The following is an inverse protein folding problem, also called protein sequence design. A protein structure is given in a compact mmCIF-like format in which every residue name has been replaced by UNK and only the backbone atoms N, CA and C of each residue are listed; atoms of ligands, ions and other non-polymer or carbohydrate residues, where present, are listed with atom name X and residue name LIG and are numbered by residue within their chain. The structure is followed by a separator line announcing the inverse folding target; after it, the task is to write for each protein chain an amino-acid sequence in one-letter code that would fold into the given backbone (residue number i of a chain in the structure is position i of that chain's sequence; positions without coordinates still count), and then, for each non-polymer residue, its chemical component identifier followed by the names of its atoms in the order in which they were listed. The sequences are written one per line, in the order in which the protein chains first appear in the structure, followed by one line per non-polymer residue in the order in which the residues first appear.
data_IF_119853730895
#
_entry.id   IF_119853730895
#
_cell.length_a   1.000
_cell.length_b   1.000
_cell.length_c   1.000
_cell.angle_alpha   90.00
_cell.angle_beta   90.00
_cell.angle_gamma   90.00
#
_symmetry.space_group_name_H-M   'P 1'
#
loop_
_entity.id
_entity.type
_entity.pdbx_description
1 polymer ?
#
# COMPACT_ATOMS: atom_id res chain seq x y z
N UNK A 1 8.06 -26.14 -31.84
CA UNK A 1 8.11 -25.84 -30.36
C UNK A 1 9.13 -24.71 -29.51
N UNK A 2 8.53 -23.59 -29.44
CA UNK A 2 9.47 -23.00 -28.57
C UNK A 2 9.49 -23.03 -27.19
N UNK A 3 10.84 -23.30 -26.27
CA UNK A 3 10.87 -23.36 -24.91
C UNK A 3 10.80 -22.30 -24.56
N UNK A 4 9.72 -21.71 -23.50
CA UNK A 4 9.68 -20.87 -22.73
C UNK A 4 10.81 -20.61 -21.39
N UNK A 5 11.68 -19.38 -21.65
CA UNK A 5 12.92 -19.63 -20.74
C UNK A 5 12.59 -18.94 -19.23
N UNK A 6 13.34 -19.64 -18.57
CA UNK A 6 12.82 -19.34 -16.91
C UNK A 6 12.24 -17.90 -16.91
N UNK A 7 11.22 -18.04 -15.92
CA UNK A 7 10.60 -17.21 -15.75
C UNK A 7 11.55 -15.96 -14.16
N UNK A 8 11.65 -14.58 -14.76
CA UNK A 8 12.51 -13.83 -14.25
C UNK A 8 12.16 -14.01 -13.11
N UNK A 9 12.48 -15.11 -11.47
CA UNK A 9 12.50 -14.65 -10.50
C UNK A 9 12.35 -13.04 -10.11
N UNK A 10 11.61 -12.54 -9.71
CA UNK A 10 11.72 -11.29 -8.62
C UNK A 10 12.87 -11.16 -8.10
N UNK A 11 13.42 -10.49 -8.22
CA UNK A 11 14.74 -10.41 -7.32
C UNK A 11 14.21 -9.41 -6.01
N UNK A 12 13.63 -10.51 -4.68
CA UNK A 12 12.81 -9.36 -3.44
C UNK A 12 13.91 -8.12 -3.56
N UNK A 13 12.89 -7.18 -3.31
CA UNK A 13 13.71 -6.16 -2.98
C UNK A 13 13.91 -6.13 -1.75
N UNK A 14 14.85 -5.74 -0.89
CA UNK A 14 15.37 -5.79 0.40
C UNK A 14 14.67 -4.76 0.85
N UNK A 15 13.27 -4.56 1.14
CA UNK A 15 12.41 -3.93 2.02
C UNK A 15 12.27 -4.46 3.22
N UNK A 16 12.65 -3.89 4.50
CA UNK A 16 12.03 -3.97 5.59
C UNK A 16 10.77 -3.75 6.24
N UNK A 17 9.71 -4.92 6.24
CA UNK A 17 8.59 -4.88 6.70
C UNK A 17 8.65 -5.82 7.93
N UNK A 18 9.33 -5.91 9.02
CA UNK A 18 9.46 -6.35 10.50
C UNK A 18 8.76 -5.50 11.28
N UNK A 19 8.26 -4.95 11.40
CA UNK A 19 7.66 -3.80 12.76
C UNK A 19 6.63 -3.13 11.39
N UNK A 20 5.15 -3.04 12.32
CA UNK A 20 3.73 -2.00 11.51
C UNK A 20 4.33 -0.63 11.05
N UNK A 21 5.28 -0.13 11.96
CA UNK A 21 5.46 1.19 11.72
C UNK A 21 6.29 1.57 10.27
N UNK A 22 7.13 -0.14 9.93
CA UNK A 22 7.86 0.22 8.63
C UNK A 22 6.94 -0.16 7.31
N UNK A 23 5.90 -1.11 7.95
CA UNK A 23 5.17 -1.26 6.75
C UNK A 23 4.17 0.01 6.23
N UNK A 24 4.16 0.68 7.64
CA UNK A 24 3.49 1.81 7.13
C UNK A 24 3.81 2.94 6.44
N UNK A 25 5.29 3.30 6.70
CA UNK A 25 5.95 4.20 6.17
C UNK A 25 6.02 3.87 4.73
N UNK A 26 6.38 2.24 4.61
CA UNK A 26 6.31 1.75 3.11
C UNK A 26 5.01 1.93 2.29
N UNK A 27 4.43 1.80 3.31
CA UNK A 27 2.78 1.82 2.27
C UNK A 27 2.68 3.43 2.07
N UNK A 28 3.23 4.50 3.04
CA UNK A 28 3.04 5.89 2.27
C UNK A 28 4.00 6.55 1.37
N UNK A 29 5.22 5.66 1.23
CA UNK A 29 6.24 5.81 0.36
C UNK A 29 5.75 5.27 -1.10
N UNK A 30 5.31 3.88 -0.98
CA UNK A 30 4.91 3.58 -2.54
C UNK A 30 3.82 3.95 -3.14
N UNK A 31 2.77 4.74 -2.17
CA UNK A 31 1.34 5.52 -2.56
C UNK A 31 1.48 6.88 -2.88
N UNK A 32 2.48 7.62 -2.48
CA UNK A 32 2.52 8.47 -2.52
C UNK A 32 3.99 9.71 -3.82
N UNK A 33 5.51 8.47 -3.02
CA UNK A 33 6.51 8.79 -3.40
C UNK A 33 7.16 8.24 -4.99
N UNK A 34 6.22 7.15 -5.20
CA UNK A 34 6.49 6.22 -6.60
C UNK A 34 7.19 5.47 -6.06
N UNK A 35 7.82 4.86 -4.80
CA UNK A 35 8.54 4.30 -4.15
C UNK A 35 8.16 2.75 -5.04
N UNK A 36 8.78 2.01 -5.42
CA UNK A 36 8.39 0.57 -6.28
C UNK A 36 9.09 -1.13 -5.73
N UNK A 37 10.03 -0.58 -4.71
CA UNK A 37 10.92 -1.64 -4.19
C UNK A 37 9.88 -2.42 -3.02
N UNK A 38 9.72 -3.52 -3.27
CA UNK A 38 9.07 -4.70 -2.20
C UNK A 38 7.55 -4.11 -2.46
N UNK A 39 6.30 -3.30 -3.15
CA UNK A 39 5.17 -3.42 -3.84
C UNK A 39 4.08 -4.37 -3.64
N UNK A 40 4.91 -6.15 -4.16
CA UNK A 40 4.08 -6.67 -3.91
C UNK A 40 4.30 -7.19 -2.75
N UNK A 41 5.26 -7.48 -2.35
CA UNK A 41 5.15 -7.72 -0.47
C UNK A 41 4.73 -7.11 0.57
N UNK A 42 4.22 -6.09 0.12
CA UNK A 42 3.36 -5.13 1.03
C UNK A 42 2.15 -5.72 1.38
N UNK A 43 1.57 -5.96 0.17
CA UNK A 43 0.19 -6.45 0.13
C UNK A 43 -0.01 -7.80 0.63
N UNK A 44 -1.04 -7.75 1.47
CA UNK A 44 -1.41 -9.15 1.37
C UNK A 44 -1.77 -9.90 0.60
N UNK A 45 -2.13 -11.60 0.28
CA UNK A 45 -2.74 -11.76 -0.80
C UNK A 45 -4.23 -11.78 -1.46
N UNK A 46 -5.13 -11.33 -0.14
CA UNK A 46 -6.03 -11.24 0.01
C UNK A 46 -6.71 -9.64 0.30
N UNK A 47 -5.81 -9.26 -0.26
CA UNK A 47 -5.78 -7.47 -0.09
C UNK A 47 -7.07 -6.55 -0.70
N UNK A 48 -7.69 -6.17 -0.06
CA UNK A 48 -8.74 -5.49 -1.00
C UNK A 48 -8.65 -3.61 -0.73
N UNK A 49 -8.70 -2.71 -1.65
CA UNK A 49 -9.15 -1.49 -1.91
C UNK A 49 -10.67 -1.13 -1.90
N UNK A 50 -11.42 -0.03 -0.93
CA UNK A 50 -12.85 -0.01 -1.05
C UNK A 50 -12.25 1.72 -1.14
N UNK A 51 -12.81 2.28 -2.39
CA UNK A 51 -12.59 3.86 -2.81
C UNK A 51 -14.09 4.39 -2.35
N UNK A 52 -14.14 4.79 -1.27
CA UNK A 52 -16.23 5.76 -1.06
C UNK A 52 -15.48 6.75 -1.52
N UNK A 53 -16.29 6.95 -3.20
CA UNK A 53 -16.93 8.19 -3.89
C UNK A 53 -18.00 7.79 -4.06
N UNK A 54 -18.81 8.65 -4.67
CA UNK A 54 -20.43 8.78 -5.61
C UNK A 54 -20.68 7.08 -6.20
N UNK A 55 -19.69 6.60 -6.71
CA UNK A 55 -20.15 5.07 -6.81
C UNK A 55 -18.80 4.45 -6.02
N UNK A 56 -19.23 3.48 -5.43
CA UNK A 56 -18.72 2.30 -4.11
C UNK A 56 -18.11 1.33 -5.44
N UNK A 57 -16.31 1.93 -5.63
CA UNK A 57 -15.58 0.96 -6.21
C UNK A 57 -14.39 0.22 -5.33
N UNK A 58 -14.18 -0.86 -6.36
CA UNK A 58 -13.16 -1.99 -5.26
C UNK A 58 -12.02 -2.53 -5.65
N UNK A 59 -11.17 -2.94 -5.71
CA UNK A 59 -9.77 -2.65 -5.88
C UNK A 59 -8.75 -4.35 -5.63
N UNK A 60 -8.38 -5.00 -6.33
CA UNK A 60 -7.70 -6.38 -5.67
C UNK A 60 -6.58 -5.82 -5.67
N UNK A 61 -5.53 -6.61 -4.99
CA UNK A 61 -4.37 -6.58 -4.89
C UNK A 61 -3.33 -6.34 -6.22
N UNK A 62 -3.94 -7.14 -7.42
CA UNK A 62 -2.93 -6.79 -8.32
C UNK A 62 -3.55 -5.95 -9.23
N UNK A 63 -4.73 -5.33 -9.15
CA UNK A 63 -5.40 -4.07 -9.73
C UNK A 63 -4.45 -2.87 -9.18
N UNK A 64 -4.28 -3.15 -7.78
CA UNK A 64 -3.58 -1.72 -7.39
C UNK A 64 -2.17 -2.07 -7.30
N UNK A 65 -1.09 -2.94 -7.07
CA UNK A 65 0.06 -3.23 -7.21
C UNK A 65 0.39 -3.11 -9.05
N UNK A 66 -0.50 -3.10 -9.93
CA UNK A 66 -0.27 -2.51 -10.99
C UNK A 66 -0.32 -1.37 -11.64
N UNK A 67 -1.23 -0.39 -10.74
CA UNK A 67 -1.12 1.10 -10.55
C UNK A 67 0.19 0.92 -10.20
N UNK A 68 0.44 1.13 -8.81
CA UNK A 68 1.56 1.53 -8.19
C UNK A 68 2.91 1.76 -8.77
N UNK A 69 3.30 0.37 -9.53
CA UNK A 69 4.08 0.18 -10.65
C UNK A 69 4.26 0.95 -11.56
N UNK A 70 2.86 1.68 -12.11
CA UNK A 70 3.05 2.39 -13.08
C UNK A 70 3.25 3.99 -12.39
N UNK A 71 3.29 4.09 -11.85
CA UNK A 71 3.57 5.52 -10.87
C UNK A 71 4.68 5.60 -10.17
N UNK A 72 5.43 4.83 -10.66
CA UNK A 72 7.24 4.33 -10.30
C UNK A 72 7.66 6.08 -10.39
N UNK A 73 8.14 6.65 -9.15
CA UNK A 73 9.54 7.56 -9.34
C UNK A 73 8.35 9.29 -9.69
N UNK A 74 6.94 9.26 -9.44
CA UNK A 74 6.45 9.84 -9.50
C UNK A 74 6.07 10.24 -7.85
N UNK A 75 6.07 11.12 -7.38
CA UNK A 75 5.74 12.08 -6.34
C UNK A 75 4.71 12.72 -6.75
N UNK A 76 3.47 12.73 -5.45
CA UNK A 76 2.38 13.47 -5.62
C UNK A 76 2.82 14.70 -4.58
N UNK A 77 2.40 15.64 -5.55
CA UNK A 77 2.40 16.72 -4.76
C UNK A 77 1.11 17.02 -3.13
N UNK A 78 1.52 16.59 -2.31
CA UNK A 78 0.67 16.42 -0.84
C UNK A 78 1.52 16.63 0.05
N UNK A 79 0.74 16.86 1.22
CA UNK A 79 1.26 16.82 2.32
C UNK A 79 0.63 15.61 3.04
N UNK A 80 1.90 14.63 3.85
CA UNK A 80 0.88 13.41 4.35
C UNK A 80 1.62 13.64 6.02
N UNK A 81 0.11 13.22 6.75
CA UNK A 81 0.03 12.73 7.95
C UNK A 81 -0.40 11.41 8.16
N UNK A 82 0.27 10.66 9.30
CA UNK A 82 0.06 9.45 9.46
C UNK A 82 -1.05 9.44 11.16
N UNK A 83 -2.09 9.01 11.77
CA UNK A 83 -2.39 8.84 12.81
C UNK A 83 -2.70 7.23 13.07
N UNK A 84 -2.02 6.86 14.32
CA UNK A 84 -2.12 5.22 14.33
C UNK A 84 -3.37 5.41 15.31
N UNK A 85 -4.52 4.73 15.33
CA UNK A 85 -6.09 4.40 15.59
C UNK A 85 -5.74 3.86 16.48
N UNK A 86 -5.14 1.99 15.99
CA UNK A 86 -5.03 0.62 17.37
C UNK A 86 -3.91 0.13 17.23
N UNK A 87 -3.41 -0.21 17.55
CA UNK A 87 -1.81 -1.30 17.52
C UNK A 87 -2.01 -2.32 18.36
N UNK A 88 -1.89 -4.07 18.17
CA UNK A 88 -1.49 -4.62 18.84
C UNK A 88 -0.65 -5.47 18.43
N UNK A 89 -0.21 -6.56 18.40
CA UNK A 89 0.75 -7.77 18.49
C UNK A 89 1.00 -7.87 17.29
N UNK A 90 -0.04 -8.15 16.51
CA UNK A 90 -0.75 -8.80 15.15
C UNK A 90 -1.38 -8.13 14.15
N UNK A 91 -2.15 -6.68 14.55
CA UNK A 91 -2.68 -5.76 13.92
C UNK A 91 -2.05 -4.61 13.98
N UNK A 92 -2.23 -3.59 13.53
CA UNK A 92 -2.23 -1.96 13.15
C UNK A 92 -3.69 -1.63 12.04
N UNK A 93 -3.85 -0.78 12.74
CA UNK A 93 -5.08 0.36 12.00
C UNK A 93 -4.56 1.79 12.14
N UNK A 94 -4.47 2.26 11.26
CA UNK A 94 -3.78 3.71 10.61
C UNK A 94 -4.57 4.86 9.85
N UNK A 95 -4.90 5.39 10.05
CA UNK A 95 -5.50 6.98 9.28
C UNK A 95 -4.52 7.90 8.47
N UNK A 96 -4.20 7.87 7.47
CA UNK A 96 -3.14 7.97 6.36
C UNK A 96 -3.94 9.38 5.40
N UNK A 97 -3.89 10.52 6.10
CA UNK A 97 -4.12 11.59 5.20
C UNK A 97 -2.85 12.26 4.54
N UNK A 98 -3.74 12.60 3.15
CA UNK A 98 -3.11 13.19 2.10
C UNK A 98 -3.52 14.53 2.22
N UNK A 99 -3.34 15.27 2.26
CA UNK A 99 -3.74 17.23 1.87
C UNK A 99 -3.24 17.29 0.68
N UNK A 100 -3.89 17.63 -0.40
CA UNK A 100 -3.36 18.21 -1.83
C UNK A 100 -4.10 19.79 -2.03
N UNK A 101 -4.25 20.95 -2.80
CA UNK A 101 -4.11 22.43 -2.92
C UNK A 101 -5.84 22.45 -2.28
N UNK A 102 -6.33 21.38 -3.33
CA UNK A 102 -7.93 21.66 -3.34
C UNK A 102 -8.90 20.70 -2.84
N UNK A 103 -7.86 19.26 -2.08
CA UNK A 103 -8.95 18.38 -1.32
C UNK A 103 -8.25 17.82 -0.55
N UNK A 104 -8.70 16.93 0.23
CA UNK A 104 -8.01 15.51 1.41
C UNK A 104 -8.59 13.93 0.55
N UNK A 105 -7.46 13.20 0.75
CA UNK A 105 -7.80 12.01 0.60
C UNK A 105 -7.14 11.25 1.97
N UNK A 106 -8.39 10.38 2.54
CA UNK A 106 -8.37 9.99 3.26
C UNK A 106 -8.22 7.66 3.28
N UNK A 107 -6.93 7.75 3.93
CA UNK A 107 -6.64 6.08 3.55
C UNK A 107 -6.87 5.55 5.03
N UNK A 108 -8.04 5.29 5.24
CA UNK A 108 -7.95 3.88 6.52
C UNK A 108 -7.33 2.69 6.14
N UNK A 109 -5.78 2.52 7.09
CA UNK A 109 -5.66 1.31 6.43
C UNK A 109 -4.94 0.50 7.82
N UNK A 110 -5.42 -0.92 7.37
CA UNK A 110 -5.10 -1.91 7.94
C UNK A 110 -3.64 -3.07 7.75
N UNK A 111 -2.97 -2.93 8.59
CA UNK A 111 -1.96 -3.90 8.48
C UNK A 111 -2.04 -5.12 9.22
N UNK A 112 -1.80 -6.19 8.93
CA UNK A 112 -1.69 -7.33 10.20
C UNK A 112 0.36 -8.46 9.77
N UNK A 113 0.27 -8.92 10.69
CA UNK A 113 1.65 -9.66 10.64
C UNK A 113 1.29 -10.70 10.35
N UNK A 114 2.28 -11.24 9.33
CA UNK A 114 2.20 -12.41 8.34
C UNK A 114 3.80 -12.92 8.73
N UNK A 115 3.53 -14.03 9.77
CA UNK A 115 4.86 -14.53 10.09
C UNK A 115 5.38 -13.33 10.66
N UNK A 116 6.74 -13.15 9.86
CA UNK A 116 7.74 -12.19 10.60
C UNK A 116 7.62 -10.87 10.13
N UNK A 117 6.79 -10.96 8.95
CA UNK A 117 6.50 -8.94 8.64
C UNK A 117 5.34 -8.75 8.64
N UNK A 118 5.01 -7.59 7.81
CA UNK A 118 3.82 -6.82 8.00
C UNK A 118 3.29 -6.62 7.17
N UNK A 119 1.78 -6.82 6.22
CA UNK A 119 1.18 -6.03 5.11
C UNK A 119 -0.08 -5.72 5.91
N UNK A 120 0.09 -4.86 4.32
CA UNK A 120 -1.13 -4.11 4.17
C UNK A 120 -2.54 -5.12 3.50
N UNK A 121 -3.51 -5.90 4.54
CA UNK A 121 -4.65 -6.22 4.22
C UNK A 121 -6.08 -5.43 3.74
N UNK A 122 -5.80 -4.21 4.43
CA UNK A 122 -6.90 -3.22 3.78
C UNK A 122 -7.10 -1.95 3.39
N UNK A 123 -7.63 -1.47 2.79
CA UNK A 123 -7.46 0.18 2.91
C UNK A 123 -8.74 0.91 2.43
N UNK A 124 -9.28 1.71 2.90
CA UNK A 124 -10.30 2.26 2.85
C UNK A 124 -10.30 3.67 2.43
N UNK A 125 -10.20 4.58 0.96
CA UNK A 125 -10.08 5.76 0.19
C UNK A 125 -11.03 6.44 0.93
N UNK A 126 -11.63 7.40 1.01
CA UNK A 126 -12.51 8.90 0.95
C UNK A 126 -11.97 9.71 0.43
N UNK A 127 -12.64 10.98 0.00
CA UNK A 127 -12.27 12.20 -0.41
C UNK A 127 -13.07 13.15 0.29
N UNK A 128 -12.64 13.95 0.97
CA UNK A 128 -13.39 15.12 0.79
C UNK A 128 -12.81 16.78 0.41
#
# INVERSE_FOLDING_TARGET
MATEGPGAKATKANVNLSTADLALDHYVAVTTEGESAGVEELFAEDFNQKIQASNAQSNNRSAVVKLLKKQKGGKLNCTVSTDILEESADYMVAKVTLKFENFTKTDLVTLERVGNDWTVSKSINSYK
#
